data_IF_373923639171
#
_entry.id   IF_373923639171
#
_cell.length_a   1.000
_cell.length_b   1.000
_cell.length_c   1.000
_cell.angle_alpha   90.00
_cell.angle_beta   90.00
_cell.angle_gamma   90.00
#
_symmetry.space_group_name_H-M   'P 1'
#
loop_
_entity.id
_entity.type
_entity.pdbx_description
1 polymer ?
#
# COMPACT_ATOMS: atom_id res chain seq x y z
N UNK A 1 -6.84 -34.86 23.70
CA UNK A 1 -6.53 -34.31 22.64
C UNK A 1 -5.32 -33.23 22.33
N UNK A 2 -4.46 -33.20 21.70
CA UNK A 2 -3.84 -31.70 21.82
C UNK A 2 -4.07 -30.52 20.78
N UNK A 3 -4.72 -29.91 20.99
CA UNK A 3 -5.35 -28.93 20.61
C UNK A 3 -4.71 -28.46 19.72
N UNK A 4 -4.85 -28.28 17.86
CA UNK A 4 -3.91 -28.09 16.86
C UNK A 4 -4.22 -26.64 17.02
N UNK A 5 -4.12 -25.30 16.08
CA UNK A 5 -4.24 -25.01 15.13
C UNK A 5 -4.37 -25.22 13.82
N UNK A 6 -5.42 -25.04 13.17
CA UNK A 6 -5.78 -25.22 12.43
C UNK A 6 -5.19 -23.74 11.20
N UNK A 7 -4.99 -23.63 9.75
CA UNK A 7 -4.64 -22.95 8.94
C UNK A 7 -4.91 -23.00 7.81
N UNK A 8 -6.05 -22.36 7.17
CA UNK A 8 -6.75 -22.60 6.40
C UNK A 8 -6.37 -20.98 5.28
N UNK A 9 -6.66 -21.14 3.95
CA UNK A 9 -7.26 -20.00 3.29
C UNK A 9 -8.63 -20.15 3.21
N UNK A 10 -9.49 -19.12 3.48
CA UNK A 10 -11.14 -18.78 3.68
C UNK A 10 -11.90 -19.10 2.48
N UNK A 11 -12.89 -19.30 2.88
CA UNK A 11 -13.91 -19.44 1.72
C UNK A 11 -14.75 -17.84 1.36
N UNK A 12 -15.25 -17.59 0.47
CA UNK A 12 -16.16 -16.36 0.32
C UNK A 12 -17.20 -16.46 1.04
N UNK A 13 -17.83 -17.62 1.65
CA UNK A 13 -19.06 -17.51 2.62
C UNK A 13 -18.41 -17.76 4.29
N UNK A 14 -17.45 -18.11 4.87
CA UNK A 14 -16.38 -18.03 6.15
C UNK A 14 -16.13 -16.37 6.44
N UNK A 15 -16.06 -15.23 5.77
CA UNK A 15 -15.74 -13.91 5.94
C UNK A 15 -15.79 -13.31 7.50
N UNK A 16 -16.87 -14.45 8.06
CA UNK A 16 -17.15 -14.16 9.71
C UNK A 16 -16.14 -14.69 10.44
N UNK A 17 -15.52 -15.15 10.33
CA UNK A 17 -14.36 -15.88 10.92
C UNK A 17 -13.55 -14.52 11.08
N UNK A 18 -12.86 -13.87 10.48
CA UNK A 18 -12.28 -12.56 10.25
C UNK A 18 -12.56 -11.55 11.40
N UNK A 19 -14.18 -11.32 10.94
CA UNK A 19 -14.73 -10.55 11.72
C UNK A 19 -14.12 -10.28 13.07
N UNK A 20 -14.08 -10.58 13.91
CA UNK A 20 -13.63 -10.32 15.73
C UNK A 20 -12.33 -9.95 14.90
N UNK A 21 -11.22 -10.66 14.45
CA UNK A 21 -9.71 -10.39 14.50
C UNK A 21 -9.35 -9.20 13.88
N UNK A 22 -10.57 -8.66 13.09
CA UNK A 22 -9.97 -7.44 12.19
C UNK A 22 -10.78 -6.13 13.22
N UNK A 23 -12.15 -6.44 13.70
CA UNK A 23 -12.72 -5.72 14.53
C UNK A 23 -11.95 -5.21 16.08
N UNK A 24 -11.15 -6.60 16.53
CA UNK A 24 -9.92 -6.22 17.51
C UNK A 24 -8.96 -5.74 17.48
N UNK A 25 -8.54 -5.44 16.17
CA UNK A 25 -7.11 -4.95 15.79
C UNK A 25 -7.02 -3.75 14.83
N UNK A 26 -8.44 -3.34 14.21
CA UNK A 26 -8.57 -2.44 13.55
C UNK A 26 -9.16 -0.85 14.25
N UNK A 27 -9.33 -0.83 15.40
CA UNK A 27 -10.14 -0.09 16.49
C UNK A 27 -9.68 1.77 15.82
N UNK A 28 -8.93 1.64 15.23
CA UNK A 28 -8.46 2.85 14.73
C UNK A 28 -8.68 3.57 13.58
N UNK A 29 -9.27 2.78 12.81
CA UNK A 29 -9.83 3.07 11.39
C UNK A 29 -11.08 2.58 11.41
N UNK A 30 -12.02 4.04 10.93
CA UNK A 30 -12.82 3.48 10.88
C UNK A 30 -13.73 2.38 10.38
N UNK A 31 -13.96 1.23 10.85
CA UNK A 31 -14.27 -0.09 10.71
C UNK A 31 -16.06 -0.24 10.49
N UNK A 32 -16.39 0.58 9.30
CA UNK A 32 -17.48 0.53 8.88
C UNK A 32 -17.84 -0.88 7.93
N UNK A 33 -19.30 -1.71 7.25
CA UNK A 33 -19.36 -2.42 6.39
C UNK A 33 -18.70 -1.93 5.15
N UNK A 34 -18.61 -0.46 5.07
CA UNK A 34 -18.35 0.18 3.80
C UNK A 34 -16.62 0.08 3.35
N UNK A 35 -15.95 0.08 4.65
CA UNK A 35 -14.76 0.11 4.78
C UNK A 35 -14.34 -1.67 4.24
N UNK A 36 -14.75 -2.53 4.63
CA UNK A 36 -14.23 -4.32 4.47
C UNK A 36 -15.55 -4.41 3.50
N UNK A 37 -16.39 -4.23 2.80
CA UNK A 37 -16.79 -4.33 1.23
C UNK A 37 -15.50 -4.36 0.33
N UNK A 38 -15.37 -2.58 0.17
CA UNK A 38 -14.28 -2.20 -0.34
C UNK A 38 -12.87 -2.83 -0.53
N UNK A 39 -12.44 -2.88 0.97
CA UNK A 39 -11.35 -3.73 1.05
C UNK A 39 -10.74 -4.98 0.54
N UNK A 40 -12.19 -5.80 0.92
CA UNK A 40 -11.93 -7.27 0.71
C UNK A 40 -12.98 -7.83 -0.28
N UNK A 41 -14.01 -7.19 -1.04
CA UNK A 41 -14.66 -7.74 -2.25
C UNK A 41 -14.74 -6.65 -3.01
N UNK A 42 -14.72 -5.23 -3.26
CA UNK A 42 -14.82 -4.69 -4.43
C UNK A 42 -13.43 -3.93 -4.81
N UNK A 43 -12.35 -4.47 -4.79
CA UNK A 43 -11.14 -4.46 -5.50
C UNK A 43 -11.28 -5.31 -7.04
N UNK A 44 -11.41 -4.03 -7.99
CA UNK A 44 -11.52 -4.76 -9.91
C UNK A 44 -10.43 -5.90 -9.74
N UNK A 45 -9.52 -6.09 -9.42
CA UNK A 45 -8.34 -7.13 -9.84
C UNK A 45 -8.73 -8.54 -9.23
N UNK A 46 -9.75 -8.90 -8.10
CA UNK A 46 -10.31 -9.87 -7.87
C UNK A 46 -10.50 -9.52 -6.19
N UNK A 47 -11.18 -10.54 -5.83
CA UNK A 47 -11.29 -10.65 -4.30
C UNK A 47 -10.05 -11.05 -3.03
N UNK A 48 -10.43 -10.22 -2.03
CA UNK A 48 -9.14 -10.41 -1.42
C UNK A 48 -8.75 -12.24 -0.96
N UNK A 49 -7.79 -12.68 -0.84
CA UNK A 49 -7.37 -13.96 -0.03
C UNK A 49 -6.83 -13.53 1.39
N UNK A 50 -8.16 -14.40 2.07
CA UNK A 50 -7.71 -14.01 3.35
C UNK A 50 -7.23 -15.85 4.55
N UNK A 51 -6.25 -15.96 4.82
CA UNK A 51 -5.56 -17.05 5.73
C UNK A 51 -5.17 -16.61 7.06
N UNK A 52 -6.27 -17.53 7.68
CA UNK A 52 -6.60 -17.96 9.17
C UNK A 52 -5.86 -18.61 9.78
N UNK A 53 -5.42 -18.65 11.00
CA UNK A 53 -5.19 -19.47 12.20
C UNK A 53 -6.26 -19.71 13.31
N UNK A 54 -6.09 -20.78 13.33
CA UNK A 54 -8.23 -21.34 13.93
C UNK A 54 -7.41 -22.12 15.09
N UNK A 55 -7.85 -21.61 16.51
CA UNK A 55 -7.04 -22.72 17.54
C UNK A 55 -8.61 -23.09 18.21
N UNK A 56 -9.70 -23.61 18.03
CA UNK A 56 -10.71 -24.38 18.58
C UNK A 56 -11.93 -23.32 18.01
N UNK A 57 -11.83 -23.28 16.97
CA UNK A 57 -12.58 -22.71 16.32
C UNK A 57 -12.71 -21.03 16.21
N UNK A 58 -11.50 -20.27 17.69
CA UNK A 58 -11.18 -19.08 17.76
C UNK A 58 -10.49 -18.42 16.47
N UNK A 59 -10.57 -17.68 15.74
CA UNK A 59 -9.59 -17.32 15.07
C UNK A 59 -8.62 -16.43 15.97
N UNK A 60 -7.26 -16.74 15.84
CA UNK A 60 -5.76 -16.92 16.32
C UNK A 60 -5.01 -15.70 15.65
N UNK A 61 -5.03 -15.65 14.56
CA UNK A 61 -4.14 -14.80 13.76
C UNK A 61 -4.76 -14.91 12.11
N UNK A 62 -4.56 -13.66 11.60
CA UNK A 62 -4.83 -13.80 10.26
C UNK A 62 -3.87 -12.70 9.11
N UNK A 63 -3.63 -13.32 7.96
CA UNK A 63 -3.37 -12.76 6.84
C UNK A 63 -3.86 -12.23 5.52
N UNK A 64 -4.12 -10.97 5.49
CA UNK A 64 -4.67 -10.98 3.87
C UNK A 64 -3.94 -10.74 2.79
N UNK A 65 -4.40 -10.86 1.43
CA UNK A 65 -3.88 -10.78 0.23
C UNK A 65 -4.59 -10.09 -0.63
N UNK A 66 -4.28 -9.31 -1.06
CA UNK A 66 -4.85 -8.05 -1.98
C UNK A 66 -4.49 -8.35 -3.42
N UNK A 67 -5.23 -8.78 -4.37
CA UNK A 67 -4.99 -8.68 -5.76
C UNK A 67 -4.47 -7.65 -6.23
N UNK A 68 -3.51 -7.26 -6.82
CA UNK A 68 -2.86 -6.69 -7.64
C UNK A 68 -2.90 -7.26 -9.13
N UNK A 69 -2.23 -6.27 -9.79
CA UNK A 69 -1.89 -6.52 -11.55
C UNK A 69 -0.47 -5.46 -11.19
N UNK A 70 0.53 -5.64 -11.83
CA UNK A 70 1.60 -4.78 -12.23
C UNK A 70 2.11 -4.61 -13.34
N UNK A 71 2.58 -3.51 -13.47
CA UNK A 71 2.71 -3.88 -15.22
C UNK A 71 4.83 -3.06 -15.36
N UNK A 72 5.32 -3.39 -16.09
CA UNK A 72 6.07 -2.55 -16.92
C UNK A 72 6.26 -2.70 -18.98
N UNK A 73 7.17 -1.77 -19.27
CA UNK A 73 7.11 -1.45 -20.87
C UNK A 73 7.46 -3.35 -21.39
N UNK A 74 7.37 -4.30 -20.76
CA UNK A 74 7.54 -5.42 -21.82
C UNK A 74 6.52 -6.35 -21.22
N UNK A 75 5.59 -6.25 -20.15
CA UNK A 75 4.55 -7.26 -19.58
C UNK A 75 3.60 -6.70 -18.62
N UNK A 76 2.62 -7.30 -18.37
CA UNK A 76 1.81 -7.60 -16.98
C UNK A 76 2.13 -8.58 -16.23
N UNK A 77 2.10 -8.29 -14.77
CA UNK A 77 2.33 -9.65 -13.92
C UNK A 77 1.22 -9.48 -13.02
N UNK A 78 0.76 -10.51 -12.59
CA UNK A 78 -0.43 -10.95 -11.60
C UNK A 78 0.34 -10.59 -10.18
N UNK A 79 -0.25 -10.15 -8.80
CA UNK A 79 0.51 -10.38 -8.02
C UNK A 79 -0.58 -10.24 -6.89
N UNK A 80 -0.02 -9.78 -5.48
CA UNK A 80 -0.89 -9.33 -4.67
C UNK A 80 -0.19 -8.55 -3.54
N UNK A 81 -0.75 -7.73 -2.97
CA UNK A 81 -0.52 -6.62 -1.71
C UNK A 81 -0.45 -7.56 -0.66
N UNK A 82 0.33 -7.56 0.00
CA UNK A 82 -0.04 -8.37 1.64
C UNK A 82 -0.23 -6.99 2.73
N UNK A 83 -1.46 -7.26 3.65
CA UNK A 83 -1.83 -6.84 4.45
C UNK A 83 -2.31 -7.22 5.65
N UNK A 84 -3.34 -6.74 6.37
CA UNK A 84 -3.81 -7.08 7.96
C UNK A 84 -2.51 -8.34 8.36
N UNK A 85 -1.65 -8.57 8.75
CA UNK A 85 -0.80 -9.55 9.42
C UNK A 85 -1.12 -9.11 10.70
N UNK A 86 -2.03 -9.80 11.42
CA UNK A 86 -2.66 -10.45 13.01
C UNK A 86 -2.36 -11.24 13.69
N UNK A 87 -1.57 -11.60 15.03
CA UNK A 87 -1.85 -12.21 15.85
C UNK A 87 -2.00 -11.88 16.79
N UNK A 88 -3.19 -12.54 17.60
CA UNK A 88 -3.66 -12.46 18.65
C UNK A 88 -2.76 -13.11 19.74
N UNK A 89 -1.61 -12.20 20.00
CA UNK A 89 -0.84 -12.48 21.26
C UNK A 89 -1.66 -12.79 22.66
N UNK A 90 -2.34 -11.69 23.38
CA UNK A 90 -3.09 -12.05 24.45
C UNK A 90 -3.92 -13.13 24.55
N UNK A 91 -4.97 -13.43 23.25
CA UNK A 91 -5.72 -14.69 23.58
C UNK A 91 -4.16 -15.99 23.75
N UNK A 92 -3.23 -16.05 22.88
CA UNK A 92 -2.36 -16.86 23.39
C UNK A 92 -1.50 -16.83 24.72
N UNK A 93 -1.13 -15.70 25.43
CA UNK A 93 -0.68 -15.09 26.46
C UNK A 93 -1.65 -15.97 27.40
N UNK A 94 -3.25 -15.86 27.41
CA UNK A 94 -4.09 -16.59 28.31
C UNK A 94 -4.36 -17.78 28.26
N UNK A 95 -3.90 -18.17 26.90
CA UNK A 95 -4.12 -19.99 27.01
C UNK A 95 -2.31 -20.50 27.74
N UNK A 96 -1.47 -19.79 27.53
CA UNK A 96 -0.45 -20.33 28.16
C UNK A 96 -0.45 -20.50 30.04
N UNK A 97 -0.96 -19.06 30.23
CA UNK A 97 -1.28 -18.60 32.04
C UNK A 97 -2.23 -19.79 32.56
N UNK A 98 -3.37 -20.37 31.52
CA UNK A 98 -4.06 -21.95 32.31
C UNK A 98 -3.65 -23.02 31.95
N UNK A 99 -2.57 -23.14 31.53
CA UNK A 99 -1.65 -24.19 31.29
C UNK A 99 -2.01 -24.79 30.54
N UNK A 100 -2.76 -24.30 29.43
CA UNK A 100 -2.57 -24.59 27.85
C UNK A 100 -1.19 -24.76 27.06
N UNK A 101 -0.82 -25.70 26.37
CA UNK A 101 0.29 -25.73 25.58
C UNK A 101 -0.12 -25.36 24.15
N UNK A 102 0.30 -23.85 23.65
CA UNK A 102 -0.24 -23.65 22.35
C UNK A 102 0.90 -24.52 21.18
N UNK A 103 0.15 -25.01 20.47
CA UNK A 103 0.96 -25.70 19.82
C UNK A 103 1.67 -25.15 18.90
N UNK A 104 3.04 -25.62 18.53
CA UNK A 104 4.05 -25.08 17.19
C UNK A 104 3.97 -26.48 16.39
N UNK A 105 3.47 -25.76 15.28
CA UNK A 105 3.27 -26.91 14.10
C UNK A 105 5.17 -26.66 13.34
N UNK A 106 5.66 -28.19 13.88
CA UNK A 106 6.79 -28.27 13.32
C UNK A 106 8.08 -26.73 14.10
N UNK A 107 7.72 -26.77 15.09
CA UNK A 107 8.46 -25.61 15.91
C UNK A 107 8.54 -24.50 15.57
N UNK A 108 7.23 -24.00 14.68
CA UNK A 108 7.10 -22.95 13.87
C UNK A 108 5.67 -21.72 14.64
N UNK A 109 5.48 -20.58 14.75
CA UNK A 109 4.63 -19.56 15.36
C UNK A 109 3.54 -19.36 14.35
N UNK A 110 2.37 -19.21 15.05
CA UNK A 110 1.34 -18.65 14.07
C UNK A 110 1.31 -18.07 12.92
N UNK A 111 2.19 -16.59 13.06
CA UNK A 111 2.79 -16.08 12.21
C UNK A 111 3.23 -16.34 10.96
N UNK A 112 4.74 -17.26 11.59
CA UNK A 112 4.92 -17.82 10.23
C UNK A 112 4.56 -19.11 9.41
N UNK A 113 4.02 -19.50 10.24
CA UNK A 113 2.98 -20.73 9.25
C UNK A 113 2.12 -19.83 8.52
N UNK A 114 1.38 -19.02 8.90
CA UNK A 114 0.43 -18.41 8.05
C UNK A 114 1.02 -17.71 6.34
N UNK A 115 2.46 -16.79 6.90
CA UNK A 115 3.68 -16.97 5.86
C UNK A 115 3.78 -18.03 4.82
N UNK A 116 3.87 -19.34 5.54
CA UNK A 116 4.65 -20.36 4.70
C UNK A 116 2.90 -20.88 4.14
N UNK A 117 1.30 -20.72 4.43
CA UNK A 117 0.08 -21.11 3.98
C UNK A 117 0.13 -20.06 2.86
N UNK A 118 0.69 -18.80 2.85
CA UNK A 118 0.52 -17.57 1.57
C UNK A 118 1.42 -17.98 0.85
N UNK A 119 2.77 -18.43 1.16
CA UNK A 119 3.67 -18.67 -0.08
C UNK A 119 3.43 -20.10 -1.07
N UNK A 120 2.79 -21.01 -0.14
CA UNK A 120 1.82 -21.86 -0.85
C UNK A 120 0.78 -21.67 -2.26
N UNK A 121 0.40 -20.44 -1.61
CA UNK A 121 -0.55 -19.75 -2.80
C UNK A 121 -0.02 -18.89 -3.41
N UNK A 122 1.01 -17.76 -3.34
CA UNK A 122 1.12 -16.76 -4.05
C UNK A 122 2.14 -17.26 -4.79
N UNK A 123 2.84 -18.35 -4.81
CA UNK A 123 3.89 -19.10 -5.90
C UNK A 123 3.04 -20.22 -7.09
N UNK A 124 2.00 -20.44 -6.38
CA UNK A 124 0.94 -20.90 -7.71
C UNK A 124 0.52 -19.76 -8.64
N UNK A 125 -0.22 -18.62 -7.63
CA UNK A 125 -0.96 -17.90 -8.26
C UNK A 125 -0.62 -16.93 -9.02
N UNK A 126 1.03 -16.29 -8.56
CA UNK A 126 1.19 -14.84 -8.66
C UNK A 126 2.73 -15.13 -9.21
N UNK A 127 3.10 -13.46 -9.91
CA UNK A 127 4.76 -13.66 -10.60
C UNK A 127 5.72 -12.77 -8.96
N UNK A 128 4.44 -11.57 -8.73
CA UNK A 128 5.28 -10.23 -8.11
C UNK A 128 4.42 -10.27 -6.89
N UNK A 129 4.84 -10.19 -5.47
CA UNK A 129 4.06 -9.99 -4.10
C UNK A 129 4.74 -9.00 -3.51
N UNK A 130 3.53 -8.25 -2.82
CA UNK A 130 4.87 -7.18 -1.97
C UNK A 130 3.98 -6.76 -0.71
N UNK A 131 4.86 -6.12 0.46
CA UNK A 131 4.23 -5.91 1.43
C UNK A 131 4.81 -4.57 1.95
N UNK A 132 4.07 -4.61 3.11
CA UNK A 132 4.71 -3.34 4.35
C UNK A 132 5.52 -3.27 5.42
N UNK A 133 6.72 -4.10 6.17
CA UNK A 133 6.85 -5.03 7.16
C UNK A 133 7.02 -4.03 7.87
N UNK A 134 6.49 -4.21 9.19
CA UNK A 134 7.51 -3.19 10.37
C UNK A 134 8.44 -4.19 11.04
N UNK A 135 9.31 -3.40 11.89
CA UNK A 135 10.71 -3.67 12.60
C UNK A 135 10.54 -5.49 13.05
N UNK A 136 9.31 -5.65 13.89
CA UNK A 136 9.11 -6.70 15.00
C UNK A 136 8.56 -7.84 13.22
N UNK A 137 8.15 -7.66 12.27
CA UNK A 137 7.67 -8.55 11.53
C UNK A 137 8.62 -8.86 10.39
N UNK A 138 9.46 -8.13 10.00
CA UNK A 138 10.64 -8.43 9.20
C UNK A 138 11.40 -9.76 9.16
N UNK A 139 11.84 -9.89 10.39
CA UNK A 139 12.60 -10.84 10.38
C UNK A 139 12.03 -12.42 10.28
N UNK A 140 10.34 -12.17 10.53
CA UNK A 140 9.84 -13.27 10.01
C UNK A 140 9.93 -13.69 8.66
N UNK A 141 9.43 -12.27 7.69
CA UNK A 141 8.80 -12.25 6.42
C UNK A 141 10.49 -12.69 5.63
N UNK A 142 11.73 -12.31 5.94
CA UNK A 142 13.15 -12.92 5.28
C UNK A 142 13.15 -13.91 5.68
N UNK A 143 12.72 -15.14 6.54
CA UNK A 143 13.21 -16.00 7.30
C UNK A 143 12.00 -17.32 6.09
N UNK A 144 11.19 -16.44 5.17
CA UNK A 144 10.69 -16.69 4.73
C UNK A 144 10.39 -16.71 3.30
N UNK A 145 11.69 -16.47 2.51
CA UNK A 145 12.08 -16.06 1.77
C UNK A 145 11.60 -14.75 0.82
N UNK A 146 11.21 -13.78 1.79
CA UNK A 146 10.85 -12.48 1.06
C UNK A 146 11.78 -12.02 1.43
N UNK A 147 12.35 -10.62 0.09
CA UNK A 147 13.21 -9.98 0.04
C UNK A 147 12.86 -8.54 0.81
N UNK A 148 13.61 -8.05 1.24
CA UNK A 148 13.55 -6.88 2.14
C UNK A 148 14.56 -5.37 1.04
N UNK A 149 13.78 -4.42 0.70
CA UNK A 149 14.26 -3.43 0.13
C UNK A 149 14.94 -2.46 0.96
N UNK A 150 15.94 -1.93 1.17
CA UNK A 150 16.52 -1.68 2.70
C UNK A 150 16.54 0.08 2.76
N UNK A 151 16.42 0.33 1.55
CA UNK A 151 16.44 2.03 1.81
C UNK A 151 14.82 2.25 0.94
N UNK A 152 13.84 2.72 1.66
CA UNK A 152 12.71 3.55 1.21
C UNK A 152 12.81 5.03 1.86
N UNK A 153 13.10 5.37 0.85
CA UNK A 153 13.08 7.14 1.05
C UNK A 153 11.25 8.06 1.21
N UNK A 154 11.35 8.07 2.47
CA UNK A 154 10.46 9.55 2.49
C UNK A 154 11.15 10.75 2.30
N UNK A 155 10.49 12.12 1.44
CA UNK A 155 11.19 12.96 1.30
C UNK A 155 9.96 13.98 1.76
N UNK A 156 10.82 14.82 2.59
CA UNK A 156 9.71 16.13 3.15
C UNK A 156 10.24 17.54 2.96
N UNK A 157 9.21 18.78 2.84
CA UNK A 157 9.30 19.99 2.81
C UNK A 157 8.58 20.26 3.46
N UNK A 158 9.24 21.42 4.32
CA UNK A 158 8.24 22.65 5.06
C UNK A 158 8.39 23.64 4.04
N UNK A 159 7.34 23.85 3.76
CA UNK A 159 6.05 25.20 3.64
C UNK A 159 6.00 26.45 3.35
N UNK A 160 7.05 26.77 2.86
CA UNK A 160 7.36 28.93 3.57
C UNK A 160 7.31 29.63 2.23
N UNK A 161 7.24 29.20 1.35
CA UNK A 161 6.31 29.66 0.10
C UNK A 161 5.80 29.46 -0.68
N UNK A 162 5.21 29.94 -2.12
CA UNK A 162 4.65 29.20 -3.63
C UNK A 162 5.78 29.44 -4.30
N UNK A 163 4.64 28.96 -5.33
CA UNK A 163 5.97 28.77 -6.60
C UNK A 163 5.13 29.47 -7.96
N UNK A 164 5.67 29.52 -9.21
CA UNK A 164 4.54 30.29 -10.07
C UNK A 164 4.70 28.73 -10.76
N UNK A 165 3.99 28.15 -11.79
CA UNK A 165 3.18 26.84 -11.94
C UNK A 165 2.50 26.97 -13.77
N UNK A 166 2.81 26.65 -14.50
CA UNK A 166 2.16 27.10 -15.95
C UNK A 166 1.20 25.98 -16.10
N UNK A 167 1.05 25.04 -16.06
CA UNK A 167 -0.09 24.00 -16.25
C UNK A 167 -1.40 24.88 -15.95
N UNK A 168 -2.69 24.25 -15.93
CA UNK A 168 -3.55 24.40 -15.58
C UNK A 168 -4.07 22.96 -15.21
N UNK A 169 -4.62 22.97 -13.80
CA UNK A 169 -5.32 22.23 -13.11
C UNK A 169 -6.30 21.61 -12.59
N UNK A 170 -6.85 20.91 -13.04
CA UNK A 170 -8.46 20.72 -12.90
C UNK A 170 -8.92 19.44 -11.82
N UNK A 171 -9.52 20.21 -10.52
CA UNK A 171 -10.18 18.70 -9.54
C UNK A 171 -11.28 17.79 -10.44
N UNK A 172 -10.65 16.92 -10.56
CA UNK A 172 -11.53 15.39 -11.12
C UNK A 172 -12.15 14.79 -9.97
N UNK A 173 -13.24 14.10 -9.81
CA UNK A 173 -13.98 13.13 -9.35
C UNK A 173 -14.38 11.89 -9.69
N UNK A 174 -14.42 11.07 -10.47
CA UNK A 174 -13.81 10.31 -10.93
C UNK A 174 -12.16 10.09 -12.25
N UNK A 175 -12.10 8.68 -12.48
CA UNK A 175 -11.39 8.43 -13.41
C UNK A 175 -11.72 7.97 -15.16
N UNK A 176 -11.66 8.15 -16.25
CA UNK A 176 -12.28 7.44 -17.43
C UNK A 176 -10.69 7.14 -18.54
N UNK A 177 -11.24 6.01 -19.23
CA UNK A 177 -10.00 5.60 -20.67
C UNK A 177 -9.12 7.13 -20.74
N UNK A 178 -9.51 8.02 -20.73
CA UNK A 178 -8.25 9.42 -21.03
C UNK A 178 -7.17 9.12 -20.17
N UNK A 179 -7.19 9.11 -18.90
CA UNK A 179 -6.48 9.47 -17.73
C UNK A 179 -6.10 7.91 -17.64
N UNK A 180 -6.57 6.59 -18.01
CA UNK A 180 -6.06 5.04 -18.40
C UNK A 180 -4.72 5.40 -19.36
N UNK A 181 -5.35 5.93 -20.85
CA UNK A 181 -4.59 6.32 -21.65
C UNK A 181 -3.01 7.13 -21.23
N UNK A 182 -3.47 8.06 -20.40
CA UNK A 182 -1.80 8.80 -20.14
C UNK A 182 -1.51 7.59 -19.23
N UNK A 183 -1.40 7.04 -18.58
CA UNK A 183 -1.05 6.57 -17.47
C UNK A 183 -0.41 5.11 -18.57
N UNK A 184 -0.83 4.58 -19.09
CA UNK A 184 -0.08 3.09 -20.51
C UNK A 184 0.96 3.94 -20.75
N UNK A 185 0.54 5.52 -21.15
CA UNK A 185 1.68 6.39 -22.57
C UNK A 185 3.09 6.85 -21.01
N UNK A 186 2.88 6.67 -19.95
CA UNK A 186 3.92 7.02 -18.94
C UNK A 186 4.53 5.78 -18.26
N UNK A 187 4.12 4.31 -19.18
CA UNK A 187 4.59 3.31 -18.03
C UNK A 187 6.13 3.20 -18.50
N UNK A 188 7.34 2.64 -18.09
CA UNK A 188 8.45 2.43 -17.66
C UNK A 188 8.89 0.76 -17.90
N UNK A 189 10.15 1.21 -17.92
CA UNK A 189 10.60 -0.03 -17.74
C UNK A 189 10.68 -0.88 -16.13
N UNK A 190 10.37 0.09 -15.34
CA UNK A 190 10.15 -0.14 -14.06
C UNK A 190 8.88 -0.63 -13.32
N UNK A 191 8.70 -1.85 -12.30
CA UNK A 191 7.45 -1.99 -11.92
C UNK A 191 6.75 -1.06 -11.34
N UNK A 192 5.58 -0.89 -12.07
CA UNK A 192 3.94 -0.01 -11.27
C UNK A 192 3.33 -1.04 -11.16
N UNK A 193 2.19 -0.47 -10.32
CA UNK A 193 0.75 -0.62 -9.89
C UNK A 193 0.54 -0.59 -11.85
N UNK A 194 -0.28 -1.39 -12.38
CA UNK A 194 -1.51 -0.84 -13.13
C UNK A 194 -2.68 -0.20 -13.05
N UNK A 195 -2.53 1.13 -13.45
CA UNK A 195 -3.73 2.08 -12.90
C UNK A 195 -5.00 2.10 -14.08
N UNK A 196 -5.31 1.17 -13.87
CA UNK A 196 -7.10 0.98 -14.37
C UNK A 196 -7.57 2.14 -14.19
N UNK A 197 -8.56 2.53 -15.05
CA UNK A 197 -9.68 3.78 -14.36
C UNK A 197 -10.42 2.81 -13.64
N UNK A 198 -10.72 1.81 -13.65
CA UNK A 198 -11.16 1.39 -12.45
C UNK A 198 -10.70 0.99 -11.17
N UNK A 199 -9.70 0.55 -11.41
CA UNK A 199 -8.43 0.35 -9.87
C UNK A 199 -8.15 1.64 -9.77
N UNK A 200 -8.63 3.13 -9.86
CA UNK A 200 -7.91 4.08 -9.86
C UNK A 200 -8.89 5.10 -9.02
N UNK A 201 -10.25 4.46 -9.73
CA UNK A 201 -11.02 4.76 -9.18
C UNK A 201 -11.88 4.08 -7.48
N UNK A 202 -11.48 2.67 -7.64
CA UNK A 202 -11.91 2.12 -6.64
C UNK A 202 -10.88 2.77 -5.57
N UNK A 203 -10.02 3.30 -5.59
CA UNK A 203 -8.62 3.09 -4.80
C UNK A 203 -8.59 4.80 -4.18
N UNK A 204 -9.07 5.53 -5.34
CA UNK A 204 -9.07 7.29 -4.64
C UNK A 204 -10.52 7.67 -4.19
N UNK A 205 -11.12 6.82 -4.85
CA UNK A 205 -13.13 7.95 -5.10
C UNK A 205 -13.63 7.25 -4.03
N UNK A 206 -13.81 5.62 -4.79
CA UNK A 206 -14.78 4.58 -4.07
C UNK A 206 -13.78 4.24 -2.26
N UNK A 207 -12.19 4.90 -1.77
CA UNK A 207 -12.41 4.35 -0.59
C UNK A 207 -12.74 5.13 0.25
N UNK A 208 -13.44 4.57 1.40
CA UNK A 208 -14.51 5.56 2.43
C UNK A 208 -13.37 5.43 3.37
N UNK A 209 -12.32 5.45 3.93
CA UNK A 209 -11.20 5.68 5.00
C UNK A 209 -10.52 7.07 4.60
N UNK A 210 -10.27 7.14 3.21
CA UNK A 210 -9.39 8.38 2.95
C UNK A 210 -10.22 9.73 1.78
N UNK A 211 -10.07 10.98 1.92
CA UNK A 211 -10.16 11.78 1.09
C UNK A 211 -8.97 12.06 0.29
N UNK A 212 -8.67 11.51 -1.17
CA UNK A 212 -7.90 12.17 -2.01
C UNK A 212 -8.65 13.29 -2.71
N UNK A 213 -7.83 13.83 -3.30
CA UNK A 213 -7.89 15.25 -4.39
C UNK A 213 -7.01 14.92 -5.55
N UNK A 214 -7.70 14.75 -6.47
CA UNK A 214 -7.30 14.05 -7.71
C UNK A 214 -7.23 15.29 -8.61
N UNK A 215 -6.19 15.76 -9.47
CA UNK A 215 -6.20 16.91 -10.49
C UNK A 215 -5.73 16.77 -11.96
N UNK A 216 -6.45 16.69 -13.09
CA UNK A 216 -5.99 16.59 -14.06
C UNK A 216 -4.52 17.85 -14.55
N UNK A 217 -3.73 17.07 -15.27
CA UNK A 217 -2.33 18.50 -15.26
C UNK A 217 -3.00 18.44 -17.03
N UNK A 218 -2.84 19.99 -17.49
CA UNK A 218 -3.36 20.55 -18.94
C UNK A 218 -2.30 21.43 -19.36
N UNK A 219 -1.41 20.80 -20.49
CA UNK A 219 -0.68 21.83 -21.23
C UNK A 219 -1.37 22.23 -22.33
N UNK A 220 -1.46 23.48 -23.01
CA UNK A 220 -2.34 24.00 -23.60
C UNK A 220 -3.82 23.44 -24.64
N UNK A 221 -4.50 22.70 -23.74
CA UNK A 221 -5.66 21.79 -23.42
C UNK A 221 -5.54 21.08 -23.28
N UNK A 222 -4.35 20.41 -23.50
CA UNK A 222 -3.78 19.01 -23.70
C UNK A 222 -4.19 17.90 -22.31
N UNK A 223 -4.65 17.23 -22.56
CA UNK A 223 -4.83 16.42 -20.98
C UNK A 223 -3.46 15.52 -21.32
N UNK A 224 -2.37 15.72 -20.09
CA UNK A 224 -0.72 15.64 -19.92
C UNK A 224 -0.57 15.02 -18.75
N UNK A 225 -1.70 14.55 -18.11
CA UNK A 225 -0.99 14.13 -16.70
C UNK A 225 -2.28 14.46 -15.73
N UNK A 226 -1.98 13.33 -14.36
CA UNK A 226 -2.82 13.80 -13.70
C UNK A 226 -1.94 13.72 -12.07
N UNK A 227 -2.13 14.08 -10.70
CA UNK A 227 -1.69 14.25 -10.15
C UNK A 227 -2.40 13.78 -8.26
N UNK A 228 -2.12 13.18 -7.85
CA UNK A 228 -3.15 12.70 -6.52
C UNK A 228 -2.62 13.25 -5.41
N UNK A 229 -3.51 14.06 -4.50
CA UNK A 229 -3.27 14.45 -3.25
C UNK A 229 -4.10 14.21 -2.08
N UNK A 230 -3.11 13.89 -0.84
CA UNK A 230 -4.09 13.73 0.13
C UNK A 230 -3.46 14.92 1.52
N UNK A 231 -4.39 14.52 1.97
CA UNK A 231 -4.22 15.83 3.72
C UNK A 231 -4.19 14.24 4.99
N UNK A 232 -3.33 14.82 5.25
CA UNK A 232 -3.13 13.58 6.51
C UNK A 232 -2.60 14.09 7.78
N UNK A 233 -3.73 13.64 9.14
CA UNK A 233 -3.29 14.05 10.09
C UNK A 233 -2.31 13.10 11.28
N UNK A 234 -1.58 13.45 11.56
CA UNK A 234 -0.23 12.37 12.47
C UNK A 234 -0.28 13.67 13.83
N UNK A 235 -0.20 13.25 14.46
CA UNK A 235 -0.03 13.85 15.78
C UNK A 235 -0.40 15.09 16.00
N UNK A 236 -1.96 15.39 15.54
CA UNK A 236 -2.67 16.44 15.61
C UNK A 236 -1.80 17.51 14.58
N UNK A 237 -1.15 17.47 13.80
CA UNK A 237 -0.34 18.25 12.43
C UNK A 237 -1.09 17.70 11.55
N UNK A 238 -1.72 18.61 11.14
CA UNK A 238 -1.71 18.18 9.20
C UNK A 238 -0.21 17.69 8.01
N UNK A 239 -0.34 16.82 7.11
CA UNK A 239 0.41 16.64 6.56
C UNK A 239 0.00 16.57 5.21
N UNK A 240 0.81 17.31 4.33
CA UNK A 240 0.41 17.25 2.69
C UNK A 240 1.25 15.71 2.49
N UNK A 241 0.36 15.08 1.43
CA UNK A 241 0.98 13.81 0.91
C UNK A 241 0.67 13.84 -0.44
N UNK A 242 2.04 13.64 -1.45
CA UNK A 242 1.97 13.76 -3.05
C UNK A 242 1.99 12.44 -3.10
N UNK A 243 1.04 11.37 -3.50
CA UNK A 243 0.52 10.30 -2.99
C UNK A 243 0.71 9.40 -4.52
N UNK A 244 0.53 10.02 -5.95
CA UNK A 244 1.19 9.92 -7.17
C UNK A 244 1.40 10.68 -7.42
N UNK A 245 2.09 10.77 -8.54
CA UNK A 245 2.11 11.68 -9.86
C UNK A 245 1.99 10.29 -11.49
N UNK A 246 1.35 11.18 -11.87
CA UNK A 246 1.57 10.28 -13.51
C UNK A 246 1.47 11.76 -14.80
N UNK A 247 2.98 11.94 -15.11
CA UNK A 247 2.84 12.77 -16.33
C UNK A 247 3.73 12.78 -16.89
N UNK A 248 3.89 13.65 -18.13
CA UNK A 248 5.39 13.60 -18.93
C UNK A 248 6.56 14.17 -18.23
N UNK A 249 7.81 14.02 -18.00
CA UNK A 249 9.42 14.17 -17.18
C UNK A 249 8.97 15.48 -17.88
N UNK A 250 9.26 16.25 -18.26
CA UNK A 250 9.06 17.78 -18.66
C UNK A 250 8.32 18.52 -17.59
N UNK A 251 7.15 17.88 -17.25
CA UNK A 251 6.11 18.39 -16.62
C UNK A 251 5.85 18.54 -14.63
N UNK A 252 7.02 17.52 -14.61
CA UNK A 252 7.18 17.14 -13.45
C UNK A 252 7.27 17.77 -12.56
N UNK A 253 8.36 19.18 -12.58
CA UNK A 253 8.58 20.12 -11.87
C UNK A 253 7.25 21.57 -11.72
N UNK A 254 6.66 21.34 -12.60
CA UNK A 254 5.12 22.59 -12.57
C UNK A 254 4.22 21.57 -11.43
N UNK A 255 4.07 20.10 -11.78
CA UNK A 255 3.39 19.70 -10.53
C UNK A 255 3.84 19.59 -9.04
N UNK A 256 5.16 19.27 -9.53
CA UNK A 256 5.60 19.79 -7.84
C UNK A 256 5.64 21.01 -7.23
N UNK A 257 5.37 21.87 -7.86
CA UNK A 257 5.03 23.54 -8.06
C UNK A 257 3.54 23.76 -7.83
N UNK A 258 2.69 23.52 -8.08
CA UNK A 258 1.26 23.19 -8.32
C UNK A 258 1.18 22.56 -6.88
N UNK A 259 1.73 21.54 -5.72
CA UNK A 259 1.75 20.42 -4.97
C UNK A 259 2.18 21.38 -3.64
N UNK A 260 2.63 22.25 -3.81
CA UNK A 260 3.35 22.99 -2.51
C UNK A 260 2.72 23.99 -2.68
N UNK A 261 1.98 24.68 -3.71
CA UNK A 261 1.02 25.83 -3.55
C UNK A 261 -0.68 25.25 -2.79
N UNK A 262 -0.69 24.13 -2.91
CA UNK A 262 -2.18 23.93 -3.40
C UNK A 262 -1.96 23.70 -1.62
N UNK A 263 -0.73 22.86 -0.77
CA UNK A 263 -1.03 22.50 0.51
C UNK A 263 -1.06 23.83 1.24
N UNK A 264 0.65 24.62 0.31
CA UNK A 264 0.59 26.11 1.26
C UNK A 264 -0.27 27.24 1.21
N UNK A 265 -1.63 27.22 0.42
CA UNK A 265 -2.66 27.79 0.60
C UNK A 265 -3.71 27.55 1.35
N UNK A 266 -3.85 26.35 2.05
CA UNK A 266 -4.25 25.47 2.99
C UNK A 266 -3.64 25.72 4.43
N UNK A 267 -2.67 26.44 4.56
CA UNK A 267 -1.84 26.43 5.75
C UNK A 267 -1.27 24.92 6.17
N UNK A 268 -0.91 24.29 5.82
CA UNK A 268 -0.40 22.59 5.93
C UNK A 268 1.15 23.32 5.62
N UNK A 269 1.69 22.86 6.90
CA UNK A 269 3.35 23.13 6.88
C UNK A 269 4.29 22.42 5.98
N UNK A 270 3.74 21.36 6.16
CA UNK A 270 4.91 19.64 5.38
C UNK A 270 4.23 19.11 4.37
N UNK A 271 4.96 19.30 3.65
CA UNK A 271 4.64 18.12 2.59
C UNK A 271 5.57 16.78 2.20
N UNK A 272 5.05 15.92 1.94
CA UNK A 272 5.72 14.79 1.60
C UNK A 272 5.39 13.70 0.64
N UNK A 273 6.58 13.29 0.33
CA UNK A 273 5.93 12.07 -0.72
C UNK A 273 7.16 10.57 -0.68
N UNK A 274 7.18 9.80 -1.36
CA UNK A 274 7.81 8.73 -1.44
C UNK A 274 8.66 9.06 -2.98
N UNK A 275 9.87 8.74 -2.90
CA UNK A 275 10.39 9.28 -3.82
C UNK A 275 11.85 7.45 -4.01
N UNK A 276 11.72 7.01 -5.04
CA UNK A 276 12.43 5.51 -5.25
C UNK A 276 13.66 5.83 -5.96
N UNK A 277 13.20 6.87 -7.06
CA UNK A 277 14.52 7.35 -8.22
C UNK A 277 14.74 8.25 -7.98
N UNK A 278 15.59 9.17 -8.93
CA UNK A 278 16.33 10.46 -8.64
C UNK A 278 15.60 11.29 -7.80
N UNK A 279 15.89 11.50 -6.91
CA UNK A 279 15.57 13.26 -6.13
C UNK A 279 15.84 14.31 -5.93
N UNK A 280 17.06 14.30 -6.87
CA UNK A 280 17.93 15.10 -7.03
C UNK A 280 17.22 16.84 -7.24
N UNK A 281 16.45 16.42 -8.19
CA UNK A 281 15.44 17.76 -8.37
C UNK A 281 14.67 18.59 -7.34
N UNK A 282 14.57 17.32 -6.69
CA UNK A 282 13.60 17.65 -5.62
C UNK A 282 14.25 18.47 -4.43
N UNK A 283 15.42 17.90 -4.23
CA UNK A 283 16.47 18.24 -2.78
C UNK A 283 17.33 19.59 -3.08
N UNK A 284 17.50 19.64 -4.80
CA UNK A 284 18.49 20.68 -4.50
C UNK A 284 17.83 21.96 -5.45
N UNK A 285 16.58 21.66 -6.16
CA UNK A 285 15.55 23.23 -6.51
C UNK A 285 14.56 23.63 -5.25
N UNK A 286 13.80 22.35 -4.91
CA UNK A 286 12.68 22.75 -4.07
C UNK A 286 13.03 22.80 -2.56
N UNK A 287 14.26 22.53 -1.91
CA UNK A 287 14.69 21.98 -0.50
C UNK A 287 14.08 20.74 0.10
N UNK A 288 13.56 19.66 -0.53
CA UNK A 288 13.11 18.22 0.06
C UNK A 288 14.39 17.93 0.63
N UNK A 289 13.96 17.62 1.98
CA UNK A 289 14.75 16.66 2.96
C UNK A 289 14.64 14.94 2.85
N UNK A 290 15.47 14.45 2.99
CA UNK A 290 14.97 13.10 2.56
C UNK A 290 15.41 12.15 3.95
N UNK A 291 14.29 11.66 4.85
CA UNK A 291 13.98 10.57 5.39
C UNK A 291 14.58 9.31 5.30
N UNK A 292 15.08 8.21 5.98
CA UNK A 292 14.42 6.85 6.07
C UNK A 292 13.82 6.50 6.76
N UNK A 293 12.29 5.48 6.09
CA UNK A 293 11.06 4.86 6.90
C UNK A 293 12.30 3.95 7.74
N UNK A 294 11.76 4.54 9.56
CA UNK A 294 12.57 3.39 9.90
C UNK A 294 11.87 2.08 10.58
N UNK A 295 10.47 2.33 10.62
CA UNK A 295 9.38 1.47 11.13
C UNK A 295 8.86 0.70 9.80
N UNK A 296 8.99 0.84 9.02
CA UNK A 296 8.35 0.10 8.04
C UNK A 296 9.48 -0.42 6.64
N UNK A 297 9.41 -1.60 6.24
CA UNK A 297 10.22 -2.16 4.89
C UNK A 297 9.64 -2.47 3.88
N UNK A 298 9.86 -1.79 2.78
CA UNK A 298 9.20 -2.50 1.58
C UNK A 298 9.63 -4.10 1.29
N UNK A 299 9.00 -4.71 1.63
CA UNK A 299 9.18 -6.71 1.29
C UNK A 299 8.57 -6.72 0.01
N UNK A 300 9.17 -7.61 -1.08
CA UNK A 300 8.83 -8.38 -2.04
C UNK A 300 8.95 -9.93 -2.24
N UNK A 301 8.14 -10.58 -2.57
CA UNK A 301 8.30 -12.16 -3.21
C UNK A 301 8.01 -11.71 -4.61
N UNK A 302 9.52 -12.57 -5.23
CA UNK A 302 8.82 -12.60 -6.90
C UNK A 302 9.28 -14.18 -6.82
N UNK A 303 9.88 -14.27 -8.47
CA UNK A 303 10.29 -14.99 -9.24
C UNK A 303 12.18 -14.83 -9.45
N UNK A 304 12.04 -13.42 -9.80
CA UNK A 304 13.37 -12.79 -9.42
C UNK A 304 14.18 -12.25 -8.79
N UNK A 305 15.24 -11.81 -8.67
CA UNK A 305 15.95 -10.85 -7.36
C UNK A 305 15.72 -9.39 -8.23
N UNK A 306 14.98 -8.40 -7.34
CA UNK A 306 14.91 -6.99 -7.93
C UNK A 306 15.47 -5.91 -7.09
N UNK A 307 15.66 -5.14 -7.85
CA UNK A 307 16.28 -3.80 -6.52
C UNK A 307 15.77 -2.85 -6.51
N UNK A 308 15.80 -1.76 -5.98
CA UNK A 308 14.97 -0.57 -5.93
C UNK A 308 15.19 -0.23 -7.16
N UNK A 309 16.31 0.39 -8.43
CA UNK A 309 15.65 0.82 -9.29
C UNK A 309 14.94 0.06 -10.30
N UNK A 310 14.21 -0.83 -9.88
CA UNK A 310 13.06 -1.92 -10.81
C UNK A 310 11.78 -1.38 -10.45
N UNK A 311 11.63 -0.71 -9.68
CA UNK A 311 10.64 -0.06 -8.86
C UNK A 311 10.26 1.20 -9.06
N UNK A 312 9.57 1.66 -9.30
CA UNK A 312 8.43 2.91 -9.68
C UNK A 312 7.35 3.30 -8.20
N UNK A 313 7.34 2.70 -7.22
CA UNK A 313 7.15 3.09 -5.91
C UNK A 313 6.63 4.16 -5.39
N UNK A 314 5.08 4.52 -5.58
CA UNK A 314 4.63 5.97 -4.60
C UNK A 314 3.76 5.45 -3.46
N UNK A 315 3.15 6.43 -3.09
CA UNK A 315 2.57 5.97 -1.21
C UNK A 315 1.50 5.89 -1.72
N UNK A 316 0.83 5.65 -2.59
CA UNK A 316 -0.42 5.11 -3.44
C UNK A 316 -0.29 3.13 -3.26
N UNK A 317 0.72 2.71 -3.04
CA UNK A 317 0.76 1.92 -2.79
C UNK A 317 0.78 1.26 -1.20
N UNK A 318 0.44 2.13 -0.41
CA UNK A 318 0.64 1.83 0.59
C UNK A 318 -1.25 1.70 1.25
N UNK A 319 -1.16 0.78 2.20
CA UNK A 319 -2.89 1.62 2.47
C UNK A 319 -2.90 2.02 3.87
N UNK A 320 -1.68 2.77 4.24
CA UNK A 320 -2.08 3.97 5.09
C UNK A 320 -1.99 5.28 4.28
N UNK A 321 -1.46 5.51 2.98
CA UNK A 321 -1.48 6.93 2.37
C UNK A 321 -3.19 6.74 1.02
#
# INVERSE_FOLDING_TARGET
>A
MLNKIDYKLLKDNEFELSKNLISKFKKNIPFNLKSIDWEYFLNPFGKTKIFLALYENNSVGMLAAIPLKFVNNEKIFNGFRIQDVITDIDFIRNQIKIGNKIPKKNGVGIFSNLILKLNEYVEANSEINIGFANKNALPYWVRNNWQAISEFPLINKELDKGYNFLCKYNEIKEFNNTHEKIFEENISNNIDIMWTKEFSNWRYFLNPRSIYKVFEIKSENNLEGYVVLKEYIQDKKKIGHICQIVCKKHLFEDVIKFSINFFFNRSIKTLSMWCMNDDSLLINKFGFKKELIKDSKFIYKGKKKLFKSDWNISMSYSDIY
#
